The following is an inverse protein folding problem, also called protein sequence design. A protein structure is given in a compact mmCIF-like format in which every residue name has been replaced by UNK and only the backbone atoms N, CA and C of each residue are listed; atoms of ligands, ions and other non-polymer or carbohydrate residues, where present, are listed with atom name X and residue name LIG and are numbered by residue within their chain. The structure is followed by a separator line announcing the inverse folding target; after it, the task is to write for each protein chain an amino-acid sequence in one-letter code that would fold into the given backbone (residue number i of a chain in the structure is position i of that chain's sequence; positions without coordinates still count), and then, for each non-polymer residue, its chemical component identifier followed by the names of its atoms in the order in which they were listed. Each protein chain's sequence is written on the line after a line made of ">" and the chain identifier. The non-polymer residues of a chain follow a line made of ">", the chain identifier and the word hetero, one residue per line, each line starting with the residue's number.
data_IF_459691318562
#
_entry.id   IF_459691318562
#
_cell.length_a   1.000
_cell.length_b   1.000
_cell.length_c   1.000
_cell.angle_alpha   90.00
_cell.angle_beta   90.00
_cell.angle_gamma   90.00
#
_symmetry.space_group_name_H-M   'P 1'
#
loop_
_entity.id
_entity.type
_entity.pdbx_description
1 polymer ?
#
# COMPACT_ATOMS: atom_id res chain seq x y z
N UNK A 1 13.39 -15.26 -4.24
CA UNK A 1 12.67 -15.58 -3.65
C UNK A 1 11.11 -14.60 -3.72
N UNK A 2 9.83 -14.62 -3.25
CA UNK A 2 8.36 -14.32 -3.51
C UNK A 2 8.72 -13.21 -2.27
N UNK A 3 7.15 -12.60 -2.60
CA UNK A 3 6.79 -11.35 -2.05
C UNK A 3 5.38 -11.30 -1.53
N UNK A 4 4.90 -11.47 -0.58
CA UNK A 4 3.53 -11.86 0.02
C UNK A 4 3.06 -10.62 0.95
N UNK A 5 2.16 -9.95 0.49
CA UNK A 5 1.11 -8.84 1.42
C UNK A 5 0.03 -9.89 2.13
N UNK A 6 -0.86 -9.46 2.90
CA UNK A 6 -1.50 -9.94 3.47
C UNK A 6 -1.84 -8.38 4.77
N UNK A 7 -3.06 -7.91 4.04
CA UNK A 7 -3.65 -6.88 4.62
C UNK A 7 -5.09 -7.49 5.41
N UNK A 8 -5.55 -6.18 6.19
CA UNK A 8 -6.68 -6.40 6.87
C UNK A 8 -7.45 -5.20 7.63
N UNK A 9 -8.35 -4.61 7.24
CA UNK A 9 -9.64 -3.70 7.86
C UNK A 9 -9.05 -3.41 9.11
N UNK A 10 -8.91 -2.43 9.66
CA UNK A 10 -8.82 -1.82 10.96
C UNK A 10 -10.70 -1.34 11.11
N UNK A 11 -11.01 -2.64 12.46
CA UNK A 11 -12.12 -2.79 12.66
C UNK A 11 -13.42 -1.35 12.85
N UNK A 12 -13.78 -1.16 11.75
CA UNK A 12 -14.83 -0.72 11.86
C UNK A 12 -16.27 -1.13 13.17
N UNK A 13 -16.95 0.31 14.22
CA UNK A 13 -17.93 -0.74 15.28
C UNK A 13 -19.21 -0.68 15.55
N UNK A 14 -19.39 -0.13 13.57
CA UNK A 14 -21.07 -0.13 13.52
C UNK A 14 -21.04 -1.06 12.01
N UNK A 15 -22.13 -1.72 12.09
CA UNK A 15 -23.07 -2.70 11.20
C UNK A 15 -22.92 -2.28 9.77
N UNK A 16 -23.29 -0.96 9.92
CA UNK A 16 -23.90 -0.64 8.18
C UNK A 16 -22.89 -0.15 7.87
N UNK A 17 -21.47 0.26 8.14
CA UNK A 17 -20.28 0.78 8.04
C UNK A 17 -19.70 -0.22 7.42
N UNK A 18 -20.11 -1.82 7.75
CA UNK A 18 -19.35 -2.84 7.63
C UNK A 18 -19.36 -3.23 6.13
N UNK A 19 -20.69 -3.35 5.88
CA UNK A 19 -21.10 -3.79 4.36
C UNK A 19 -20.80 -2.82 3.49
N UNK A 20 -20.75 -1.41 3.82
CA UNK A 20 -19.79 -0.64 2.90
C UNK A 20 -18.18 -0.71 2.43
N UNK A 21 -17.84 -1.08 4.13
CA UNK A 21 -16.31 -1.09 3.92
C UNK A 21 -15.84 -2.40 2.97
N UNK A 22 -16.49 -3.48 2.92
CA UNK A 22 -16.56 -4.66 2.11
C UNK A 22 -16.54 -4.30 0.68
N UNK A 23 -17.28 -3.62 0.52
CA UNK A 23 -17.86 -3.39 -0.72
C UNK A 23 -16.69 -2.15 -1.87
N UNK A 24 -16.09 -1.31 -0.39
CA UNK A 24 -15.18 -0.39 -1.01
C UNK A 24 -14.08 -1.50 -1.42
N UNK A 25 -13.37 -2.16 -0.12
CA UNK A 25 -12.30 -3.02 -0.32
C UNK A 25 -12.06 -3.82 -1.59
N UNK A 26 -13.63 -4.82 -1.85
CA UNK A 26 -14.01 -5.46 -3.28
C UNK A 26 -13.39 -4.28 -4.37
N UNK A 27 -14.20 -3.33 -4.56
CA UNK A 27 -13.61 -2.30 -5.80
C UNK A 27 -11.74 -1.82 -5.57
N UNK A 28 -11.07 -1.81 -4.59
CA UNK A 28 -9.49 -1.68 -4.40
C UNK A 28 -9.06 -2.79 -4.79
N UNK A 29 -9.39 -4.13 -4.25
CA UNK A 29 -9.11 -5.15 -5.12
C UNK A 29 -9.01 -5.59 -6.55
N UNK A 30 -10.39 -4.85 -7.19
CA UNK A 30 -10.45 -5.10 -8.54
C UNK A 30 -9.68 -4.24 -9.47
N UNK A 31 -9.30 -2.95 -8.68
CA UNK A 31 -8.54 -2.05 -9.46
C UNK A 31 -7.04 -2.08 -9.16
N UNK A 32 -6.47 -2.89 -8.16
CA UNK A 32 -5.61 -3.25 -7.70
C UNK A 32 -5.24 -4.33 -8.84
N UNK A 33 -5.69 -5.70 -8.64
CA UNK A 33 -5.43 -6.57 -10.09
C UNK A 33 -5.53 -5.67 -11.45
N UNK A 34 -6.02 -5.09 -11.46
CA UNK A 34 -6.36 -4.15 -13.34
C UNK A 34 -4.87 -3.24 -13.47
N UNK A 35 -4.76 -2.12 -12.97
CA UNK A 35 -3.72 -1.22 -12.91
C UNK A 35 -2.45 -1.93 -12.16
N UNK A 36 -2.08 -3.05 -11.41
CA UNK A 36 -0.89 -3.21 -11.32
C UNK A 36 -0.63 -5.00 -11.66
N UNK A 37 -1.18 -5.33 -12.85
CA UNK A 37 -1.51 -6.97 -13.65
C UNK A 37 0.16 -7.42 -13.81
N UNK A 38 0.93 -6.38 -14.23
CA UNK A 38 2.47 -6.50 -14.48
C UNK A 38 3.63 -6.57 -13.45
N UNK A 39 3.05 -6.32 -12.27
CA UNK A 39 3.93 -6.54 -10.67
C UNK A 39 3.35 -7.30 -10.63
N UNK A 40 2.10 -8.13 -10.63
CA UNK A 40 1.58 -9.71 -9.58
C UNK A 40 1.76 -11.09 -10.32
N UNK A 41 2.10 -11.41 -9.32
CA UNK A 41 2.63 -13.36 -9.56
C UNK A 41 1.24 -13.98 -9.33
N UNK A 42 0.78 -13.53 -8.18
CA UNK A 42 -0.72 -14.08 -8.13
C UNK A 42 -1.38 -12.64 -7.76
N UNK A 43 -2.99 -12.87 -8.22
CA UNK A 43 -3.61 -11.71 -7.68
C UNK A 43 -4.39 -11.26 -6.57
N UNK A 44 -4.47 -10.39 -5.98
CA UNK A 44 -4.71 -9.69 -4.93
C UNK A 44 -6.66 -10.61 -4.63
N UNK A 45 -6.51 -10.94 -3.32
CA UNK A 45 -8.02 -11.91 -2.99
C UNK A 45 -8.69 -11.30 -1.65
N UNK A 46 -9.74 -11.53 -1.68
CA UNK A 46 -9.91 -11.24 0.04
C UNK A 46 -10.16 -12.44 0.53
N UNK A 47 -9.74 -12.66 1.86
CA UNK A 47 -9.68 -14.34 2.33
C UNK A 47 -10.26 -14.34 3.49
N UNK A 48 -11.09 -13.06 4.25
CA UNK A 48 -12.01 -13.32 5.04
C UNK A 48 -12.31 -11.96 5.31
N UNK A 49 -13.86 -11.57 5.01
CA UNK A 49 -14.27 -10.47 5.29
C UNK A 49 -13.91 -9.11 4.91
N UNK A 50 -13.05 -8.92 5.69
CA UNK A 50 -11.83 -7.56 6.07
C UNK A 50 -9.92 -7.48 5.71
N UNK A 51 -10.41 -8.57 5.38
CA UNK A 51 -8.77 -9.74 5.24
C UNK A 51 -8.84 -9.69 3.71
N UNK A 52 -7.34 -9.35 3.48
CA UNK A 52 -6.91 -9.58 2.12
C UNK A 52 -5.28 -9.95 1.81
N UNK A 53 -5.19 -11.03 0.73
CA UNK A 53 -3.89 -10.95 0.59
C UNK A 53 -3.46 -10.88 -0.75
N UNK A 54 -2.19 -10.90 -1.91
CA UNK A 54 -1.78 -11.17 -3.12
C UNK A 54 -0.07 -10.66 -2.79
N UNK A 55 0.17 -11.38 -4.43
CA UNK A 55 1.65 -11.13 -4.51
C UNK A 55 2.15 -10.62 -5.55
N UNK A 56 3.37 -9.99 -5.16
CA UNK A 56 4.00 -9.19 -6.12
C UNK A 56 5.18 -9.55 -6.50
N UNK A 57 6.04 -9.01 -8.00
CA UNK A 57 6.88 -9.49 -8.58
C UNK A 57 8.15 -8.05 -7.83
N UNK A 58 7.52 -7.35 -7.42
CA UNK A 58 8.74 -6.18 -7.14
C UNK A 58 8.49 -5.31 -5.77
N UNK A 59 9.53 -5.37 -5.05
CA UNK A 59 9.14 -4.23 -3.73
C UNK A 59 8.93 -2.92 -3.78
N UNK A 60 9.33 -1.74 -4.76
CA UNK A 60 9.29 -0.79 -5.40
C UNK A 60 7.83 -0.23 -5.65
N UNK A 61 7.40 -1.17 -5.65
CA UNK A 61 5.99 -0.92 -6.02
C UNK A 61 4.88 -0.67 -4.95
N UNK A 62 5.69 -0.88 -4.34
CA UNK A 62 4.59 -0.82 -2.88
C UNK A 62 3.83 0.01 -2.13
N UNK A 63 4.82 1.44 -2.82
CA UNK A 63 4.30 2.77 -2.17
C UNK A 63 3.11 3.19 -3.03
N UNK A 64 3.39 2.74 -4.69
CA UNK A 64 2.14 2.87 -5.33
C UNK A 64 0.77 2.29 -5.52
N UNK A 65 0.85 0.55 -4.68
CA UNK A 65 -0.27 -0.14 -4.74
C UNK A 65 -0.60 0.46 -2.98
N UNK A 66 -0.08 0.35 -1.76
CA UNK A 66 -0.81 1.22 -0.71
C UNK A 66 -2.08 2.50 -1.51
N UNK A 67 -1.17 3.38 -1.83
CA UNK A 67 -1.87 4.77 -2.48
C UNK A 67 -3.32 4.20 -2.83
N UNK A 68 -3.46 3.55 -3.98
CA UNK A 68 -4.28 2.97 -4.98
C UNK A 68 -5.17 1.62 -3.68
N UNK A 69 -4.51 1.24 -3.01
CA UNK A 69 -5.65 0.59 -1.66
C UNK A 69 -6.30 1.74 -0.91
N UNK A 70 -5.61 2.85 -0.22
CA UNK A 70 -6.41 4.29 0.41
C UNK A 70 -6.86 4.89 -0.08
N UNK A 71 -6.85 5.03 -1.51
CA UNK A 71 -7.59 6.00 -2.21
C UNK A 71 -9.21 5.18 -2.56
N UNK A 72 -9.17 3.92 -2.10
CA UNK A 72 -10.48 3.45 -2.68
C UNK A 72 -11.17 2.65 -1.34
N UNK A 73 -10.82 2.27 -0.13
CA UNK A 73 -10.52 1.98 1.22
C UNK A 73 -11.74 2.45 1.61
N UNK A 74 -11.03 3.64 1.38
CA UNK A 74 -11.52 4.91 2.54
C UNK A 74 -11.72 4.25 4.17
N UNK A 75 -10.67 3.73 4.66
CA UNK A 75 -11.02 3.32 6.21
C UNK A 75 -9.45 2.67 6.16
N UNK A 76 -9.15 2.88 7.45
CA UNK A 76 -7.89 2.17 8.31
C UNK A 76 -7.69 0.70 8.21
N UNK A 77 -5.95 0.63 7.43
CA UNK A 77 -5.86 -0.96 7.39
C UNK A 77 -4.42 -1.12 7.72
N UNK A 78 -4.20 -2.01 8.31
CA UNK A 78 -2.66 -2.39 8.31
C UNK A 78 -2.49 -3.31 7.01
N UNK A 79 -1.33 -3.75 7.03
CA UNK A 79 -0.21 -4.42 6.14
C UNK A 79 0.56 -5.22 7.28
N UNK A 80 1.30 -6.39 6.46
CA UNK A 80 1.97 -7.69 6.25
C UNK A 80 2.87 -7.63 5.21
N UNK A 81 3.80 -7.67 5.09
CA UNK A 81 4.76 -7.93 4.06
C UNK A 81 5.62 -9.00 3.68
N UNK A 82 5.84 -10.60 3.71
CA UNK A 82 6.54 -11.47 3.95
C UNK A 82 7.33 -11.10 2.68
N UNK A 83 8.77 -11.98 2.49
CA UNK A 83 9.61 -11.86 1.57
C UNK A 83 10.17 -13.08 2.52
N UNK A 84 10.14 -14.22 1.20
CA UNK A 84 10.34 -15.70 1.20
C UNK A 84 10.51 -16.68 0.26
N UNK A 85 10.34 -17.71 0.92
CA UNK A 85 10.47 -19.24 0.07
C UNK A 85 8.81 -19.31 -0.38
N UNK A 86 8.22 -19.83 -1.35
CA UNK A 86 7.08 -21.10 -1.43
C UNK A 86 7.26 -21.89 -1.05
N UNK A 87 6.28 -23.17 -0.84
CA UNK A 87 6.25 -24.33 -0.82
C UNK A 87 5.06 -24.98 -1.66
N UNK A 88 4.84 -24.83 -2.73
CA UNK A 88 3.57 -24.83 -3.71
C UNK A 88 3.76 -24.58 -4.83
N UNK A 89 3.23 -24.82 -5.76
CA UNK A 89 3.17 -24.49 -7.02
C UNK A 89 2.73 -22.73 -7.21
N UNK A 90 3.28 -22.56 -8.49
CA UNK A 90 2.51 -21.07 -8.43
C UNK A 90 0.91 -20.84 -9.11
N UNK A 91 0.35 -20.25 -8.61
CA UNK A 91 -1.02 -20.24 -9.03
C UNK A 91 -1.52 -18.82 -8.88
N UNK A 92 -2.35 -18.51 -9.85
CA UNK A 92 -3.19 -17.13 -9.77
C UNK A 92 -4.50 -16.92 -8.47
N UNK A 93 -4.75 -18.04 -8.05
CA UNK A 93 -5.59 -17.68 -7.06
C UNK A 93 -4.54 -17.70 -5.74
N UNK A 94 -4.44 -16.72 -4.66
CA UNK A 94 -3.37 -16.96 -3.86
C UNK A 94 -3.47 -17.49 -2.76
N UNK A 95 -4.53 -18.32 -2.36
CA UNK A 95 -5.34 -18.84 -1.75
C UNK A 95 -4.83 -20.64 -2.27
N UNK A 96 -4.29 -20.72 -2.53
CA UNK A 96 -3.63 -21.96 -3.50
C UNK A 96 -2.35 -22.42 -3.29
N UNK A 97 -1.49 -21.02 -2.21
CA UNK A 97 -0.04 -21.08 -2.65
C UNK A 97 0.05 -20.90 -0.97
N UNK A 98 1.17 -21.57 -0.59
CA UNK A 98 1.51 -21.98 0.71
C UNK A 98 3.43 -21.71 0.65
N UNK A 99 3.66 -20.77 1.83
CA UNK A 99 4.91 -21.62 1.89
C UNK A 99 5.71 -20.18 2.87
N UNK A 100 7.06 -19.99 3.08
CA UNK A 100 7.71 -19.27 4.16
C UNK A 100 7.00 -17.50 4.15
N UNK A 101 7.13 -17.62 2.85
CA UNK A 101 6.64 -16.06 2.51
C UNK A 101 5.27 -15.67 2.84
N UNK A 102 4.46 -16.34 2.98
CA UNK A 102 3.15 -16.19 3.45
C UNK A 102 2.28 -16.39 5.15
N UNK A 103 3.72 -17.17 5.85
CA UNK A 103 3.80 -17.15 7.37
C UNK A 103 4.32 -16.03 7.60
N UNK A 104 5.05 -15.26 7.35
CA UNK A 104 6.10 -13.90 7.16
C UNK A 104 5.09 -13.03 7.14
N UNK A 105 4.15 -13.07 6.06
CA UNK A 105 3.06 -11.96 5.79
C UNK A 105 2.09 -11.69 6.60
N UNK A 106 1.80 -13.32 7.29
CA UNK A 106 0.83 -13.20 8.49
C UNK A 106 1.51 -12.97 9.55
N UNK A 107 2.44 -13.04 10.05
CA UNK A 107 3.50 -12.91 11.65
C UNK A 107 3.59 -11.44 11.12
N UNK A 108 4.23 -10.64 10.27
CA UNK A 108 4.53 -9.29 10.24
C UNK A 108 3.12 -8.85 10.36
N UNK A 109 2.24 -8.98 9.77
CA UNK A 109 0.57 -8.27 9.97
C UNK A 109 0.31 -8.14 11.55
N UNK A 110 0.03 -9.81 12.31
CA UNK A 110 0.05 -9.51 13.47
C UNK A 110 1.18 -8.26 14.40
N UNK A 111 2.27 -8.51 13.91
CA UNK A 111 3.12 -7.70 14.24
C UNK A 111 2.61 -6.29 14.39
N UNK A 112 2.48 -5.58 13.78
CA UNK A 112 1.65 -4.15 12.71
C UNK A 112 0.51 -4.15 13.76
N UNK A 113 -0.27 -4.97 13.64
CA UNK A 113 -1.90 -4.74 14.83
C UNK A 113 -1.23 -4.12 15.90
N UNK A 114 -0.31 -5.88 16.75
CA UNK A 114 0.05 -5.35 18.05
C UNK A 114 0.77 -4.30 18.55
N UNK A 115 1.60 -3.22 17.46
CA UNK A 115 2.85 -2.22 17.68
C UNK A 115 1.24 -1.01 17.08
N UNK A 116 0.55 -1.35 16.39
CA UNK A 116 0.08 -0.15 16.00
C UNK A 116 0.67 0.14 14.89
N UNK A 117 1.39 -0.35 14.02
CA UNK A 117 2.14 -0.01 12.74
C UNK A 117 1.31 -0.27 11.48
N UNK A 118 1.35 0.98 10.57
CA UNK A 118 0.64 0.73 9.51
C UNK A 118 0.61 -0.55 8.38
N UNK A 119 2.90 -0.56 8.68
CA UNK A 119 3.04 -2.34 7.78
C UNK A 119 4.26 -2.45 8.74
N UNK A 120 4.51 -3.57 8.58
CA UNK A 120 5.74 -4.24 9.14
C UNK A 120 5.91 -5.87 8.03
N UNK A 121 7.56 -5.51 7.55
CA UNK A 121 8.33 -6.11 6.94
C UNK A 121 8.77 -7.65 7.32
N UNK A 122 8.70 -8.77 6.69
CA UNK A 122 9.44 -9.89 7.66
C UNK A 122 10.02 -10.34 6.36
N UNK A 123 11.29 -10.92 6.68
CA UNK A 123 12.25 -12.20 5.79
C UNK A 123 12.93 -12.59 6.95
N UNK A 124 13.35 -13.98 6.00
CA UNK A 124 14.26 -15.23 6.97
C UNK A 124 15.28 -14.31 7.69
N UNK A 125 16.04 -13.65 7.54
CA UNK A 125 16.92 -12.90 8.00
C UNK A 125 16.57 -11.98 9.17
N UNK A 126 15.57 -11.43 9.49
CA UNK A 126 14.86 -10.63 10.26
C UNK A 126 15.10 -9.17 10.05
N UNK A 127 16.33 -8.27 10.29
CA UNK A 127 16.99 -7.28 10.41
C UNK A 127 17.11 -6.49 8.68
N UNK A 128 16.58 -6.95 7.69
CA UNK A 128 16.88 -6.45 6.06
C UNK A 128 16.03 -5.29 6.00
N UNK A 129 14.41 -5.10 6.39
CA UNK A 129 14.00 -4.16 6.25
C UNK A 129 13.41 -2.90 7.21
N UNK A 130 14.31 -2.87 8.25
CA UNK A 130 14.36 -1.67 9.61
C UNK A 130 14.04 -0.59 9.06
N UNK A 131 14.89 0.07 7.89
CA UNK A 131 15.07 1.22 7.73
C UNK A 131 13.81 1.35 6.82
N UNK A 132 13.39 0.84 5.47
CA UNK A 132 12.40 1.08 4.69
C UNK A 132 10.83 0.92 5.38
N UNK A 133 10.54 -0.08 6.72
CA UNK A 133 9.37 -0.27 7.42
C UNK A 133 9.33 0.97 8.21
N UNK A 134 10.51 1.41 8.82
CA UNK A 134 10.55 3.07 9.01
C UNK A 134 10.33 3.98 8.62
N UNK A 135 11.01 4.40 7.21
CA UNK A 135 10.06 5.29 6.44
C UNK A 135 8.67 5.09 5.39
N UNK A 136 8.53 3.87 5.41
CA UNK A 136 7.08 3.75 5.18
C UNK A 136 5.83 3.88 5.74
N UNK A 137 6.05 3.38 7.96
CA UNK A 137 5.40 3.99 8.64
C UNK A 137 5.43 5.00 8.72
N UNK A 138 6.33 5.96 8.76
CA UNK A 138 6.31 7.72 8.77
C UNK A 138 5.54 7.71 7.33
N UNK A 139 5.68 7.82 6.84
CA UNK A 139 4.66 8.20 4.91
C UNK A 139 3.66 7.93 5.23
N UNK A 140 3.05 6.75 6.15
CA UNK A 140 2.02 6.69 5.96
C UNK A 140 1.11 7.00 7.23
N UNK A 141 1.64 7.37 8.04
CA UNK A 141 1.26 8.37 9.24
C UNK A 141 0.65 9.66 8.95
N UNK A 142 1.69 10.32 7.90
CA UNK A 142 1.11 11.68 7.17
C UNK A 142 0.12 11.89 6.10
N UNK A 143 0.18 10.06 5.32
CA UNK A 143 -1.36 9.61 4.32
C UNK A 143 -2.56 9.87 5.50
N UNK A 144 -2.36 8.99 6.39
CA UNK A 144 -3.45 8.72 7.53
C UNK A 144 -3.94 10.33 8.19
N UNK A 145 -3.17 11.46 8.19
CA UNK A 145 -2.89 12.42 8.80
C UNK A 145 -4.02 13.40 8.44
N UNK A 146 -3.98 12.83 6.93
CA UNK A 146 -4.95 13.83 5.87
C UNK A 146 -6.59 13.76 6.41
N UNK A 147 -7.45 15.08 5.93
CA UNK A 147 -8.87 15.35 6.16
C UNK A 147 -9.22 14.63 4.51
N UNK A 148 -10.37 13.53 4.57
CA UNK A 148 -10.95 13.54 3.18
C UNK A 148 -10.50 14.72 1.78
N UNK A 149 -11.38 15.33 2.49
CA UNK A 149 -10.83 16.68 1.14
C UNK A 149 -9.42 16.66 0.85
N UNK A 150 -8.60 16.66 1.44
CA UNK A 150 -7.15 17.05 1.48
C UNK A 150 -6.66 15.81 0.94
N UNK A 151 -7.14 15.00 1.09
CA UNK A 151 -6.54 13.05 0.41
C UNK A 151 -7.30 13.15 -1.02
N UNK A 152 -8.51 13.30 -1.27
CA UNK A 152 -9.00 13.53 -2.32
C UNK A 152 -8.14 14.60 -3.37
N UNK A 153 -7.77 15.52 -3.08
CA UNK A 153 -6.95 16.97 -3.88
C UNK A 153 -5.46 16.00 -4.26
N UNK A 154 -4.89 15.62 -3.02
CA UNK A 154 -3.73 14.58 -3.19
C UNK A 154 -3.76 13.85 -4.78
N UNK A 155 -4.56 12.59 -4.19
CA UNK A 155 -4.53 11.57 -4.80
C UNK A 155 -4.85 12.12 -6.25
N UNK A 156 -5.55 12.86 -6.73
CA UNK A 156 -6.08 13.59 -7.96
C UNK A 156 -4.64 13.95 -8.44
N UNK A 157 -3.62 15.05 -8.21
CA UNK A 157 -2.61 15.37 -8.06
C UNK A 157 -1.46 14.21 -8.47
N UNK A 158 -2.05 13.56 -7.63
CA UNK A 158 -1.21 12.13 -8.01
C UNK A 158 -1.26 11.39 -9.08
N UNK A 159 -2.29 11.33 -9.28
CA UNK A 159 -2.86 10.75 -10.86
C UNK A 159 -2.76 10.96 -11.44
N UNK A 160 -2.89 12.67 -11.61
CA UNK A 160 -2.05 13.25 -13.10
C UNK A 160 -0.74 13.64 -12.82
N UNK A 161 0.13 13.00 -12.26
CA UNK A 161 1.40 13.13 -12.94
C UNK A 161 1.99 14.26 -12.63
N UNK A 162 1.47 14.80 -11.38
CA UNK A 162 2.45 15.92 -10.41
C UNK A 162 3.14 16.66 -11.16
N UNK A 163 2.39 17.72 -12.32
CA UNK A 163 3.00 18.57 -12.60
C UNK A 163 1.88 19.69 -12.15
N UNK A 164 2.36 21.14 -13.31
CA UNK A 164 1.68 22.28 -13.28
C UNK A 164 0.07 22.09 -13.88
N UNK A 165 0.21 21.29 -14.79
CA UNK A 165 -1.14 20.83 -15.47
C UNK A 165 -1.95 20.02 -14.62
N UNK A 166 -1.34 19.34 -13.80
CA UNK A 166 -2.14 18.95 -12.58
C UNK A 166 -3.57 19.78 -12.08
N UNK A 167 -1.79 20.47 -11.34
CA UNK A 167 -2.97 21.66 -10.50
C UNK A 167 -3.92 22.19 -11.13
N UNK A 168 -4.09 22.99 -12.08
CA UNK A 168 -4.95 23.60 -13.15
C UNK A 168 -5.89 22.34 -13.54
N UNK A 169 -5.75 21.24 -13.37
CA UNK A 169 -6.88 20.19 -13.56
C UNK A 169 -7.69 20.02 -12.14
N UNK A 170 -7.11 19.85 -11.13
CA UNK A 170 -7.31 19.75 -9.52
C UNK A 170 -7.87 21.30 -9.31
N UNK A 171 -7.49 22.43 -9.87
CA UNK A 171 -8.67 23.65 -9.76
C UNK A 171 -9.60 23.41 -9.97
N UNK A 172 -10.32 23.09 -11.22
CA UNK A 172 -11.16 22.90 -12.41
C UNK A 172 -12.10 22.11 -11.77
N UNK A 173 -11.61 20.78 -11.36
CA UNK A 173 -12.25 19.60 -10.88
C UNK A 173 -13.04 20.03 -9.17
N UNK A 174 -11.98 20.74 -8.35
CA UNK A 174 -12.30 20.94 -6.82
C UNK A 174 -12.83 22.29 -6.56
N UNK A 175 -13.06 22.96 -8.30
CA UNK A 175 -14.01 24.35 -7.93
C UNK A 175 -13.12 24.86 -7.01
N UNK A 176 -11.83 25.15 -7.17
CA UNK A 176 -11.14 26.12 -5.97
C UNK A 176 -10.08 26.47 -6.63
N UNK A 177 -9.28 27.73 -6.75
CA UNK A 177 -8.43 28.20 -7.45
C UNK A 177 -6.86 27.09 -6.96
N UNK A 178 -5.80 27.92 -7.84
CA UNK A 178 -4.80 26.70 -7.80
C UNK A 178 -3.94 27.56 -6.61
N UNK A 179 -4.19 28.63 -6.03
CA UNK A 179 -3.34 29.01 -4.92
C UNK A 179 -3.79 27.65 -3.95
N UNK A 180 -4.96 27.48 -3.79
CA UNK A 180 -5.81 26.31 -2.51
C UNK A 180 -5.49 25.07 -2.78
N UNK A 181 -5.12 24.94 -4.18
CA UNK A 181 -4.63 23.13 -4.43
C UNK A 181 -2.82 23.35 -3.56
N UNK A 182 -2.02 24.18 -4.19
CA UNK A 182 -0.86 24.67 -3.62
C UNK A 182 -0.86 24.15 -2.33
N UNK A 183 -1.88 25.17 -1.34
CA UNK A 183 -1.72 25.31 -0.23
C UNK A 183 -2.18 23.80 0.73
N UNK A 184 -3.17 22.91 -0.02
CA UNK A 184 -3.76 21.73 0.31
C UNK A 184 -2.46 20.95 -0.03
N UNK A 185 -1.20 20.90 -1.09
CA UNK A 185 -0.72 20.30 -1.14
C UNK A 185 0.76 20.06 0.06
N UNK A 186 0.88 21.33 0.52
CA UNK A 186 1.84 21.92 1.49
C UNK A 186 1.19 21.52 3.30
N UNK A 187 -0.31 22.03 3.24
CA UNK A 187 -0.66 21.14 4.61
C UNK A 187 -0.31 19.58 4.74
N UNK A 188 -0.77 19.21 3.42
CA UNK A 188 -0.64 17.50 3.74
C UNK A 188 1.40 17.06 3.62
N UNK A 189 1.80 18.13 3.40
CA UNK A 189 3.23 17.57 3.48
C UNK A 189 3.61 16.90 2.52
N UNK A 190 2.98 16.86 1.37
CA UNK A 190 3.12 16.20 -0.24
C UNK A 190 4.89 16.55 -0.66
N UNK A 191 5.33 17.28 -0.76
CA UNK A 191 6.52 17.51 -1.23
C UNK A 191 7.51 16.61 -0.21
N UNK A 192 7.29 16.57 1.12
CA UNK A 192 8.24 15.80 2.18
C UNK A 192 8.16 14.45 1.86
N UNK A 193 6.59 13.84 1.59
CA UNK A 193 6.35 12.67 1.58
C UNK A 193 7.25 12.08 0.00
N UNK A 194 6.71 12.91 -0.86
CA UNK A 194 7.38 13.12 -2.37
C UNK A 194 8.90 12.40 -2.53
N UNK A 195 9.67 13.53 -1.41
CA UNK A 195 10.79 13.28 -1.20
C UNK A 195 11.51 11.59 -0.49
N UNK A 196 10.51 11.28 0.69
CA UNK A 196 11.01 10.04 1.35
C UNK A 196 10.62 8.87 0.30
N UNK A 197 9.28 9.07 -0.31
CA UNK A 197 8.65 8.25 -1.44
C UNK A 197 10.38 7.63 -2.01
N UNK A 198 11.05 8.94 -2.81
CA UNK A 198 12.23 8.74 -3.58
C UNK A 198 13.61 8.40 -3.19
N UNK A 199 13.59 8.52 -1.77
CA UNK A 199 14.75 8.04 -1.32
C UNK A 199 14.00 6.20 -1.08
N UNK A 200 13.03 6.29 -0.36
CA UNK A 200 12.39 4.61 -0.19
C UNK A 200 12.37 3.67 -1.45
N UNK A 201 12.25 4.14 -2.66
CA UNK A 201 12.24 3.67 -4.02
C UNK A 201 13.90 3.13 -3.86
N UNK A 202 14.72 3.93 -4.22
CA UNK A 202 15.51 3.87 -4.14
C UNK A 202 16.34 1.84 -3.19
N UNK A 203 16.11 2.07 -2.03
CA UNK A 203 16.02 1.39 -0.86
C UNK A 203 15.55 0.00 -1.12
N UNK A 204 13.94 -0.12 -1.63
CA UNK A 204 13.45 -1.18 -1.93
C UNK A 204 13.81 -1.90 -2.94
N UNK A 205 14.27 -1.37 -4.34
CA UNK A 205 15.53 -1.84 -5.05
C UNK A 205 16.54 -2.25 -4.77
N UNK A 206 17.30 -1.73 -3.52
CA UNK A 206 18.32 -2.14 -3.54
C UNK A 206 18.00 -3.54 -2.80
N UNK A 207 17.07 -3.90 -2.30
CA UNK A 207 16.69 -5.06 -1.11
C UNK A 207 16.38 -5.62 -2.27
N UNK A 208 15.43 -5.68 -3.07
CA UNK A 208 14.29 -6.20 -4.23
C UNK A 208 16.10 -7.17 -4.57
N UNK A 209 17.54 -6.49 -5.01
CA UNK A 209 17.97 -7.45 -5.49
C UNK A 209 18.94 -7.79 -4.52
N UNK A 210 19.25 -7.64 -3.29
CA UNK A 210 19.90 -7.92 -2.57
C UNK A 210 19.52 -9.91 -1.85
N UNK A 211 17.91 -9.75 -1.70
CA UNK A 211 17.47 -10.65 -1.57
C UNK A 211 16.04 -11.84 -2.07
N UNK A 212 15.76 -10.96 -3.24
CA UNK A 212 14.61 -11.48 -3.97
C UNK A 212 15.71 -12.13 -5.42
N UNK A 213 16.46 -11.20 -5.98
CA UNK A 213 17.31 -12.26 -6.90
C UNK A 213 18.49 -11.56 -6.96
N UNK A 214 19.08 -11.94 -5.65
CA UNK A 214 20.32 -12.00 -5.79
C UNK A 214 21.21 -12.99 -7.32
N UNK A 215 22.40 -12.20 -7.66
CA UNK A 215 23.38 -12.56 -9.02
C UNK A 215 23.76 -14.19 -8.76
#
# INVERSE_FOLDING_TARGET
>A
MYIVLTGDLRSSKKMEDRNLSQEKLKGAINFVNSRFKDYLISDFRITGGDSFQGMISQLDVLVDLYFALYGRIGNPFYLGVGVGSISTSLSEFVQEIDGEAFHLSADALRTAKKKKRWIVMESPSGDDFEVAECILNLLFDVVWSWTDRRADIILYYRENGENPQAIEQASQKFQTGTRNIYKTLKAGSYSLFKYGEGVLDKQLKKLHHKIIDPD
#
